data_IF_864114612106
#
_entry.id   IF_864114612106
#
_cell.length_a   1.000
_cell.length_b   1.000
_cell.length_c   1.000
_cell.angle_alpha   90.00
_cell.angle_beta   90.00
_cell.angle_gamma   90.00
#
_symmetry.space_group_name_H-M   'P 1'
#
loop_
_entity.id
_entity.type
_entity.pdbx_description
1 polymer ?
#
# COMPACT_ATOMS: atom_id res chain seq x y z
N UNK A 1 -2.92 -72.07 6.26
CA UNK A 1 -3.16 -70.66 7.21
C UNK A 1 -2.13 -69.42 6.62
N UNK A 2 -1.70 -68.99 5.42
CA UNK A 2 -0.64 -67.48 5.32
C UNK A 2 -1.93 -65.99 5.31
N UNK A 3 -1.62 -65.56 6.20
CA UNK A 3 -2.25 -64.53 6.82
C UNK A 3 -1.49 -63.26 5.86
N UNK A 4 -2.30 -62.69 4.79
CA UNK A 4 -1.81 -61.38 4.20
C UNK A 4 -2.06 -60.18 4.73
N UNK A 5 -1.60 -59.37 5.65
CA UNK A 5 -2.04 -58.32 5.80
C UNK A 5 -1.60 -56.95 4.54
N UNK A 6 -2.90 -56.68 4.81
CA UNK A 6 -2.54 -55.55 3.31
C UNK A 6 -2.64 -54.43 4.10
N UNK A 7 -0.98 -53.29 4.23
CA UNK A 7 -0.87 -51.83 4.66
C UNK A 7 -1.70 -51.19 3.92
N UNK A 8 -2.65 -50.36 4.45
CA UNK A 8 -3.03 -49.38 3.86
C UNK A 8 -2.59 -47.75 4.36
N UNK A 9 -1.56 -47.71 2.91
CA UNK A 9 -0.91 -46.43 2.80
C UNK A 9 -2.05 -45.42 2.58
N UNK A 10 -2.15 -44.43 4.21
CA UNK A 10 -2.90 -43.21 3.87
C UNK A 10 -2.25 -42.15 3.21
N UNK A 11 -2.27 -41.61 2.27
CA UNK A 11 -1.00 -40.49 1.89
C UNK A 11 -2.39 -39.20 2.66
N UNK A 12 -1.86 -38.55 3.76
CA UNK A 12 -2.31 -37.63 4.06
C UNK A 12 -1.55 -36.54 3.44
N UNK A 13 -2.38 -35.60 1.99
CA UNK A 13 -2.11 -35.02 1.36
C UNK A 13 -2.77 -33.68 2.19
N UNK A 14 -1.39 -32.90 2.65
CA UNK A 14 -1.57 -31.58 3.59
C UNK A 14 -2.51 -30.47 2.65
N UNK A 15 -3.44 -30.49 2.76
CA UNK A 15 -4.17 -28.93 2.22
C UNK A 15 -3.39 -27.78 2.40
N UNK A 16 -2.62 -27.28 1.91
CA UNK A 16 -1.93 -25.84 2.32
C UNK A 16 -2.82 -24.93 2.28
N UNK A 17 -3.00 -24.88 3.72
CA UNK A 17 -4.24 -23.23 3.65
C UNK A 17 -4.05 -22.20 3.30
N UNK A 18 -4.46 -22.10 2.16
CA UNK A 18 -4.74 -20.44 1.29
C UNK A 18 -4.72 -19.98 2.23
N UNK A 19 -4.00 -18.36 2.94
CA UNK A 19 -4.42 -17.39 3.26
C UNK A 19 -4.88 -16.42 2.65
N UNK A 20 -6.04 -15.56 2.91
CA UNK A 20 -6.86 -14.31 2.05
C UNK A 20 -5.96 -13.46 3.18
N UNK A 21 -5.79 -12.32 2.18
CA UNK A 21 -5.74 -10.79 2.96
C UNK A 21 -6.30 -9.98 2.00
N UNK A 22 -6.88 -9.16 2.99
CA UNK A 22 -6.80 -7.33 2.67
C UNK A 22 -6.53 -6.47 2.67
N UNK A 23 -5.95 -5.49 1.66
CA UNK A 23 -5.33 -4.47 1.61
C UNK A 23 -5.93 -3.36 0.65
N UNK A 24 -6.07 -2.03 1.88
CA UNK A 24 -6.11 -1.01 1.27
C UNK A 24 -4.81 -0.19 0.61
N UNK A 25 -5.04 0.69 -0.39
CA UNK A 25 -3.83 1.82 -0.38
C UNK A 25 -5.39 3.06 -0.69
N UNK A 26 -4.61 4.28 -0.28
CA UNK A 26 -5.24 5.39 -0.30
C UNK A 26 -4.58 6.53 0.10
N UNK A 27 -4.46 7.31 -1.26
CA UNK A 27 -3.91 8.52 -0.59
C UNK A 27 -4.86 9.71 -0.18
N UNK A 28 -4.43 9.72 1.10
CA UNK A 28 -5.59 10.60 2.03
C UNK A 28 -5.25 12.37 2.21
N UNK A 29 -4.62 13.12 1.25
CA UNK A 29 -4.55 14.16 1.18
C UNK A 29 -4.53 15.26 2.40
N UNK A 30 -3.21 14.63 2.80
CA UNK A 30 -2.80 15.30 3.89
C UNK A 30 -3.75 15.14 5.29
N UNK A 31 -4.88 14.77 5.26
CA UNK A 31 -6.20 14.54 6.14
C UNK A 31 -7.30 15.75 5.83
N UNK A 32 -7.62 16.11 4.64
CA UNK A 32 -8.33 17.40 4.13
C UNK A 32 -9.08 16.69 2.85
N UNK A 33 -10.34 16.96 3.56
CA UNK A 33 -11.30 16.84 2.48
C UNK A 33 -11.20 17.54 1.06
N UNK A 34 -11.11 16.50 0.08
CA UNK A 34 -11.01 17.34 -1.36
C UNK A 34 -12.19 17.84 -1.56
N UNK A 35 -12.39 19.42 -2.27
CA UNK A 35 -13.54 20.14 -2.15
C UNK A 35 -13.81 20.95 -1.64
N UNK A 36 -13.74 20.35 -0.29
CA UNK A 36 -13.54 20.94 1.17
C UNK A 36 -12.53 21.46 2.03
N UNK A 37 -12.12 22.39 1.63
CA UNK A 37 -11.20 23.39 2.47
C UNK A 37 -11.54 23.14 3.79
N UNK A 38 -10.21 22.86 4.98
CA UNK A 38 -10.34 22.74 5.86
C UNK A 38 -11.11 22.14 6.66
N UNK A 39 -11.57 20.50 6.27
CA UNK A 39 -12.60 20.06 6.51
C UNK A 39 -11.88 18.46 6.74
N UNK A 40 -11.78 18.37 8.01
CA UNK A 40 -11.22 16.93 8.51
C UNK A 40 -11.13 15.53 7.75
N UNK A 41 -10.77 14.77 7.33
CA UNK A 41 -10.89 13.11 6.81
C UNK A 41 -10.52 12.57 7.46
N UNK A 42 -10.00 12.02 8.63
CA UNK A 42 -9.69 11.51 9.39
C UNK A 42 -10.48 10.38 9.99
N UNK A 43 -11.55 10.60 10.23
CA UNK A 43 -12.78 9.97 11.11
C UNK A 43 -13.40 9.62 9.92
N UNK A 44 -13.58 9.65 8.58
CA UNK A 44 -14.14 9.16 7.92
C UNK A 44 -12.94 8.00 6.76
N UNK A 45 -11.93 8.32 6.69
CA UNK A 45 -10.55 7.61 6.68
C UNK A 45 -11.08 6.06 7.69
N UNK A 46 -10.56 6.64 8.84
CA UNK A 46 -11.03 5.36 9.91
C UNK A 46 -12.48 4.05 9.85
N UNK A 47 -13.71 5.14 9.23
CA UNK A 47 -15.03 4.27 9.29
C UNK A 47 -14.55 3.61 8.20
N UNK A 48 -13.68 4.26 6.89
CA UNK A 48 -13.39 2.95 6.05
C UNK A 48 -12.94 1.64 6.20
N UNK A 49 -11.77 2.05 6.88
CA UNK A 49 -11.21 1.36 7.46
C UNK A 49 -11.63 0.15 8.13
N UNK A 50 -12.40 0.58 9.43
CA UNK A 50 -13.26 -0.05 10.17
C UNK A 50 -14.10 -1.07 9.47
N UNK A 51 -15.16 -0.74 8.50
CA UNK A 51 -15.93 -0.86 7.12
C UNK A 51 -15.17 -2.18 6.49
N UNK A 52 -14.25 -1.70 6.17
CA UNK A 52 -13.57 -3.27 4.89
C UNK A 52 -12.68 -3.80 5.74
N UNK A 53 -11.91 -4.10 7.06
CA UNK A 53 -11.36 -4.58 7.74
C UNK A 53 -10.14 -4.95 7.26
N UNK A 54 -9.23 -4.35 6.55
CA UNK A 54 -8.37 -4.40 5.90
C UNK A 54 -7.39 -5.17 6.81
N UNK A 55 -6.20 -5.88 6.56
CA UNK A 55 -5.04 -6.65 7.12
C UNK A 55 -3.96 -6.01 7.17
N UNK A 56 -4.00 -4.87 6.37
CA UNK A 56 -2.80 -4.11 5.47
C UNK A 56 -3.30 -2.93 4.66
N UNK A 57 -2.89 -1.46 5.60
CA UNK A 57 -3.12 -0.48 4.70
C UNK A 57 -1.93 0.42 4.43
N UNK A 58 -1.81 0.65 3.18
CA UNK A 58 -0.89 1.96 2.54
C UNK A 58 -1.63 3.27 2.54
N UNK A 59 -0.83 4.50 3.25
CA UNK A 59 -1.14 6.36 2.88
C UNK A 59 -0.47 6.44 2.62
N UNK A 60 -0.64 8.12 1.39
CA UNK A 60 0.38 8.41 0.61
C UNK A 60 -0.50 10.27 1.40
N UNK A 61 0.43 11.34 0.90
CA UNK A 61 0.36 12.18 1.49
C UNK A 61 -0.04 12.53 3.06
N UNK A 62 0.52 12.00 4.11
CA UNK A 62 0.57 11.64 5.41
C UNK A 62 1.28 12.72 6.11
N UNK A 63 0.60 13.71 7.10
CA UNK A 63 1.05 14.37 7.65
C UNK A 63 1.43 13.60 8.94
N UNK A 64 2.24 14.34 9.61
CA UNK A 64 3.03 14.15 11.35
C UNK A 64 3.34 14.94 11.95
N UNK A 65 2.40 15.66 12.75
CA UNK A 65 2.40 17.07 13.70
C UNK A 65 2.96 17.80 13.02
N UNK A 66 2.44 18.44 12.08
CA UNK A 66 2.85 19.29 11.27
C UNK A 66 1.63 20.65 11.78
N UNK A 67 1.75 22.28 11.12
CA UNK A 67 0.87 23.41 11.19
C UNK A 67 0.01 22.96 9.91
N UNK A 68 0.31 22.32 9.36
CA UNK A 68 -0.91 22.49 8.44
C UNK A 68 -1.81 21.28 9.24
N UNK A 69 -1.11 20.37 9.45
CA UNK A 69 -2.48 19.31 10.22
C UNK A 69 -3.16 20.14 11.29
N UNK A 70 -2.14 21.25 12.16
CA UNK A 70 -2.75 22.31 12.99
C UNK A 70 -4.18 22.63 12.64
N UNK A 71 -3.93 23.72 11.23
CA UNK A 71 -4.79 24.71 10.49
C UNK A 71 -6.30 23.53 10.54
N UNK A 72 -5.94 22.43 10.05
CA UNK A 72 -7.22 21.87 10.36
C UNK A 72 -7.60 20.76 11.33
N UNK A 73 -6.69 20.14 12.03
CA UNK A 73 -7.35 19.76 12.95
C UNK A 73 -7.55 20.67 14.71
N UNK A 74 -7.38 21.59 14.85
CA UNK A 74 -7.13 22.65 16.02
C UNK A 74 -5.71 21.93 16.71
N UNK A 75 -5.36 21.09 16.08
CA UNK A 75 -4.20 20.39 17.15
C UNK A 75 -3.30 19.67 16.10
N UNK A 76 -2.09 19.88 16.11
CA UNK A 76 -0.85 19.47 15.75
C UNK A 76 -0.73 17.85 15.99
N UNK A 77 -1.36 16.95 15.10
CA UNK A 77 -2.17 15.45 14.64
C UNK A 77 -1.38 14.32 13.59
N UNK A 78 -0.54 13.52 14.25
CA UNK A 78 0.01 12.64 13.15
C UNK A 78 -1.28 11.71 13.19
N UNK A 79 -1.12 11.94 11.53
CA UNK A 79 -2.68 10.84 11.19
C UNK A 79 -2.41 9.27 11.50
N UNK A 80 -1.42 8.89 10.97
CA UNK A 80 -1.09 7.42 11.49
C UNK A 80 -0.96 6.88 12.93
N UNK A 81 -0.72 7.84 13.81
CA UNK A 81 -1.07 7.29 14.94
C UNK A 81 -2.43 7.68 15.08
N UNK A 82 -3.41 8.52 14.91
CA UNK A 82 -4.95 8.53 14.83
C UNK A 82 -5.47 7.92 14.28
N UNK A 83 -5.09 7.28 13.27
CA UNK A 83 -5.74 6.11 12.49
C UNK A 83 -5.77 4.77 13.20
N UNK A 84 -4.36 4.82 13.33
CA UNK A 84 -3.71 3.60 14.46
C UNK A 84 -5.03 3.32 15.71
N UNK A 85 -4.62 4.46 16.76
CA UNK A 85 -5.60 4.55 17.19
C UNK A 85 -7.51 4.42 17.49
N UNK A 86 -7.75 5.06 16.42
CA UNK A 86 -9.10 4.51 15.97
C UNK A 86 -9.83 3.37 15.24
N UNK A 87 -8.60 2.48 14.85
CA UNK A 87 -8.54 0.99 14.27
C UNK A 87 -8.66 0.27 15.03
N UNK A 88 -7.60 0.88 16.09
CA UNK A 88 -6.83 -0.52 16.79
C UNK A 88 -5.98 -1.29 16.03
N UNK A 89 -5.28 -1.28 15.06
CA UNK A 89 -4.24 -1.29 14.14
C UNK A 89 -2.95 -0.74 14.42
N UNK A 90 -1.71 -1.54 14.39
CA UNK A 90 -0.78 -1.02 14.30
C UNK A 90 -0.10 0.03 13.46
N UNK A 91 0.43 1.55 13.80
CA UNK A 91 0.89 2.47 12.64
C UNK A 91 2.31 2.36 12.64
N UNK A 92 2.78 3.11 11.09
CA UNK A 92 4.08 3.33 10.91
C UNK A 92 3.76 3.90 10.00
N UNK A 93 5.00 5.41 10.31
CA UNK A 93 5.19 6.21 9.41
C UNK A 93 6.32 6.87 9.21
N UNK A 94 6.40 6.62 7.56
CA UNK A 94 7.40 6.80 6.53
C UNK A 94 8.02 8.56 6.18
N UNK A 95 8.80 8.60 7.03
CA UNK A 95 8.81 10.24 6.70
C UNK A 95 9.38 10.72 6.13
N UNK A 96 9.30 11.46 4.46
CA UNK A 96 10.19 11.55 3.45
C UNK A 96 10.59 13.17 3.88
N UNK A 97 10.40 14.01 4.33
CA UNK A 97 10.44 15.54 4.79
C UNK A 97 10.24 15.71 5.91
N UNK A 98 11.07 16.89 6.15
CA UNK A 98 10.28 17.80 7.38
C UNK A 98 9.62 19.10 6.56
N UNK A 99 8.64 19.32 7.26
CA UNK A 99 7.12 20.10 6.53
C UNK A 99 6.65 21.02 7.69
N UNK A 100 6.63 21.63 7.59
CA UNK A 100 5.73 23.27 8.48
C UNK A 100 5.59 22.52 9.95
N UNK A 101 7.27 22.63 10.55
CA UNK A 101 7.07 21.97 12.01
C UNK A 101 7.20 20.45 12.27
N UNK A 102 6.58 19.40 11.41
CA UNK A 102 6.18 18.86 11.33
C UNK A 102 7.15 16.98 10.53
N UNK A 103 6.49 16.33 9.97
CA UNK A 103 6.82 15.43 9.33
C UNK A 103 5.41 15.13 8.31
N UNK A 104 6.27 14.92 6.86
CA UNK A 104 5.43 14.48 5.62
C UNK A 104 6.12 13.12 5.26
N UNK A 105 4.95 12.46 4.76
CA UNK A 105 5.42 10.88 3.74
C UNK A 105 4.38 9.97 3.97
N UNK A 106 4.43 8.76 4.14
CA UNK A 106 3.74 8.06 3.76
C UNK A 106 3.82 7.44 5.24
N UNK A 107 2.58 6.34 5.06
CA UNK A 107 2.05 5.47 6.30
C UNK A 107 1.56 4.65 5.96
N UNK A 108 1.92 3.30 6.69
CA UNK A 108 1.04 2.18 6.88
C UNK A 108 0.36 1.29 7.69
N UNK A 109 -0.59 1.06 7.90
CA UNK A 109 -1.69 0.10 9.15
C UNK A 109 -1.00 -1.16 9.06
N UNK A 110 -1.00 -2.16 9.45
CA UNK A 110 -1.20 -3.77 10.06
C UNK A 110 -2.02 -4.36 11.29
N UNK A 111 -2.77 -5.32 11.30
CA UNK A 111 -3.46 -5.66 12.30
C UNK A 111 -2.98 -6.94 12.94
N UNK A 112 -1.06 -6.57 12.67
CA UNK A 112 -0.38 -7.60 13.51
C UNK A 112 0.81 -6.84 13.37
N UNK A 113 1.73 -7.02 14.86
CA UNK A 113 2.88 -6.05 15.14
C UNK A 113 4.12 -6.55 14.26
N UNK A 114 4.53 -5.31 13.49
CA UNK A 114 5.68 -5.19 12.50
C UNK A 114 7.19 -4.26 13.27
N UNK A 115 7.77 -4.51 12.15
CA UNK A 115 8.98 -3.73 12.10
C UNK A 115 8.94 -3.24 10.69
N UNK A 116 8.94 -1.68 11.15
CA UNK A 116 8.67 -0.52 9.35
C UNK A 116 10.79 -0.25 9.11
N UNK A 117 11.01 -0.39 8.25
CA UNK A 117 11.65 0.37 7.32
C UNK A 117 11.74 1.08 6.58
N UNK A 118 12.46 2.42 6.39
CA UNK A 118 12.09 4.02 5.54
C UNK A 118 13.28 3.81 4.70
N UNK A 119 12.94 4.30 3.73
CA UNK A 119 14.24 4.59 2.40
C UNK A 119 13.97 5.68 1.82
N UNK A 120 14.79 6.77 1.42
CA UNK A 120 14.13 7.96 1.36
C UNK A 120 14.49 7.40 -0.93
N UNK A 121 14.17 7.84 -1.35
CA UNK A 121 13.71 7.67 -2.98
C UNK A 121 14.67 8.87 -3.69
N UNK A 122 15.33 8.33 -4.57
CA UNK A 122 16.23 9.50 -5.01
C UNK A 122 15.44 10.75 -5.99
N UNK A 123 15.81 11.68 -5.92
CA UNK A 123 15.01 12.99 -6.76
C UNK A 123 16.12 13.75 -7.64
N UNK A 124 16.38 13.12 -8.52
CA UNK A 124 17.57 13.72 -9.48
C UNK A 124 17.60 14.78 -10.36
N UNK A 125 16.05 15.62 -10.32
CA UNK A 125 15.85 16.37 -10.95
C UNK A 125 15.10 17.69 -9.79
N UNK A 126 15.75 17.08 -8.66
CA UNK A 126 14.94 17.91 -7.18
C UNK A 126 13.58 17.39 -7.40
N UNK A 127 12.94 18.85 -6.81
CA UNK A 127 11.43 18.44 -6.01
C UNK A 127 11.25 18.21 -4.73
N UNK A 128 9.68 17.53 -4.50
CA UNK A 128 9.37 17.11 -3.22
C UNK A 128 10.21 15.34 -2.59
N UNK A 129 11.17 15.56 -1.72
CA UNK A 129 11.47 13.99 -1.29
C UNK A 129 10.56 13.07 -0.85
N UNK A 130 10.57 12.09 -1.26
CA UNK A 130 9.91 10.77 -1.92
C UNK A 130 10.81 9.75 -0.58
N UNK A 131 9.10 8.89 0.25
CA UNK A 131 10.28 7.63 1.07
C UNK A 131 9.23 6.15 0.32
N UNK A 132 10.19 5.35 0.49
CA UNK A 132 9.60 3.81 0.34
C UNK A 132 9.79 3.57 1.91
N UNK A 133 8.25 3.28 2.68
CA UNK A 133 8.16 2.27 3.87
C UNK A 133 7.83 1.09 3.61
N UNK A 134 8.12 0.17 4.03
CA UNK A 134 8.02 -1.25 3.97
C UNK A 134 7.81 -2.38 5.36
N UNK A 135 7.05 -2.96 5.23
CA UNK A 135 7.14 -4.01 7.20
C UNK A 135 7.45 -5.11 6.25
N UNK A 136 7.94 -6.24 7.24
CA UNK A 136 7.86 -7.88 7.41
C UNK A 136 6.59 -8.46 7.99
N UNK A 137 5.54 -8.52 7.34
CA UNK A 137 4.41 -9.25 8.14
C UNK A 137 4.08 -10.42 8.04
N UNK A 138 4.38 -10.93 9.35
CA UNK A 138 3.80 -12.37 9.31
C UNK A 138 2.23 -12.80 8.91
N UNK A 139 2.41 -13.56 7.77
CA UNK A 139 1.28 -14.34 7.88
C UNK A 139 0.93 -15.51 8.60
N UNK A 140 1.99 -16.33 9.21
CA UNK A 140 1.45 -17.27 10.16
C UNK A 140 2.77 -17.39 10.50
N UNK A 141 3.18 -18.44 11.29
CA UNK A 141 4.15 -18.53 12.11
C UNK A 141 5.56 -18.59 11.45
N UNK A 142 5.24 -19.61 10.11
CA UNK A 142 6.50 -20.05 8.98
C UNK A 142 6.35 -18.88 7.66
N UNK A 143 4.95 -18.44 7.72
CA UNK A 143 5.21 -17.31 6.21
C UNK A 143 4.90 -16.26 6.18
N UNK A 144 5.85 -15.29 5.75
CA UNK A 144 5.93 -13.76 6.02
C UNK A 144 5.73 -12.93 4.55
N UNK A 145 5.58 -11.62 4.31
CA UNK A 145 5.61 -10.90 3.23
C UNK A 145 6.19 -9.80 3.65
N UNK A 146 6.59 -9.31 2.32
CA UNK A 146 7.08 -8.05 2.74
C UNK A 146 5.82 -6.92 2.12
N UNK A 147 5.48 -6.11 2.49
CA UNK A 147 3.92 -5.51 2.67
C UNK A 147 5.15 -3.74 2.63
N UNK A 148 4.56 -3.23 1.58
CA UNK A 148 5.90 -1.50 0.82
C UNK A 148 4.09 -1.06 0.33
N UNK A 149 4.46 0.83 0.92
CA UNK A 149 4.05 1.76 0.55
C UNK A 149 5.02 2.94 0.11
N UNK A 150 4.59 3.61 -1.06
CA UNK A 150 5.07 4.84 -1.62
C UNK A 150 4.47 5.73 -1.80
N UNK A 151 4.54 6.72 -2.31
CA UNK A 151 4.66 8.15 -2.99
C UNK A 151 5.25 8.16 -4.19
N UNK A 152 5.25 8.34 -5.58
CA UNK A 152 6.21 8.54 -6.21
C UNK A 152 5.85 10.14 -6.65
N UNK A 153 7.21 10.64 -7.37
CA UNK A 153 7.17 12.27 -7.78
C UNK A 153 6.41 12.73 -8.72
N UNK A 154 5.41 13.74 -8.06
CA UNK A 154 4.18 14.22 -9.36
C UNK A 154 5.13 14.88 -10.65
N UNK A 155 5.99 15.82 -10.51
CA UNK A 155 6.41 16.58 -10.87
C UNK A 155 7.44 16.09 -12.22
N UNK A 156 8.33 15.04 -12.06
CA UNK A 156 9.22 14.64 -13.00
C UNK A 156 9.31 13.26 -13.28
N UNK A 157 9.18 13.19 -14.71
CA UNK A 157 9.19 11.31 -14.74
C UNK A 157 10.53 10.61 -15.05
N UNK A 158 11.56 11.51 -14.84
CA UNK A 158 13.31 10.89 -14.51
C UNK A 158 13.47 10.84 -13.09
N UNK A 159 12.61 11.33 -12.30
CA UNK A 159 12.51 10.88 -10.68
C UNK A 159 11.61 9.83 -10.65
N UNK A 160 10.61 9.60 -11.19
CA UNK A 160 9.63 8.41 -10.99
C UNK A 160 10.89 7.13 -11.45
N UNK A 161 11.30 7.35 -12.78
CA UNK A 161 11.93 6.36 -13.41
C UNK A 161 13.34 5.78 -12.23
N UNK A 162 14.24 6.82 -11.82
CA UNK A 162 14.75 6.83 -10.70
C UNK A 162 14.48 5.90 -9.39
N UNK A 163 12.91 6.63 -8.99
CA UNK A 163 12.52 5.71 -7.80
C UNK A 163 12.33 4.54 -8.00
N UNK A 164 11.46 3.99 -9.70
CA UNK A 164 11.45 3.01 -9.71
C UNK A 164 12.63 1.71 -9.94
N UNK A 165 13.19 2.36 -10.46
CA UNK A 165 14.75 1.68 -10.25
C UNK A 165 15.15 1.04 -8.84
N UNK A 166 14.91 2.11 -7.93
CA UNK A 166 15.78 1.95 -6.86
C UNK A 166 14.71 1.11 -5.68
N UNK A 167 13.21 0.94 -6.00
CA UNK A 167 12.60 -0.04 -5.47
C UNK A 167 12.60 -1.19 -6.15
N UNK A 168 12.60 -1.44 -7.44
CA UNK A 168 13.45 -2.88 -7.64
C UNK A 168 14.44 -3.41 -7.12
N UNK A 169 15.70 -2.47 -6.92
CA UNK A 169 16.98 -3.02 -5.85
C UNK A 169 17.16 -3.28 -5.08
N UNK A 170 15.66 -2.57 -4.40
CA UNK A 170 16.04 -2.41 -2.91
C UNK A 170 14.83 -4.04 -2.84
N UNK A 171 14.29 -4.78 -3.45
CA UNK A 171 13.32 -5.68 -3.60
C UNK A 171 14.16 -6.95 -4.13
N UNK A 172 15.44 -6.23 -5.06
CA UNK A 172 15.83 -7.50 -5.99
C UNK A 172 16.20 -9.25 -5.41
N UNK A 173 16.87 -9.02 -4.30
CA UNK A 173 16.86 -9.87 -3.02
C UNK A 173 15.97 -10.58 -1.99
N UNK A 174 14.97 -9.76 -2.05
CA UNK A 174 13.95 -10.24 -1.37
C UNK A 174 13.43 -11.59 -1.75
N UNK A 175 13.34 -12.54 -0.63
CA UNK A 175 12.91 -13.94 -0.50
C UNK A 175 11.54 -14.25 -0.61
N UNK A 176 10.96 -13.65 0.74
CA UNK A 176 9.05 -13.06 1.08
C UNK A 176 8.83 -12.63 -0.42
N UNK A 177 7.18 -13.16 -0.27
CA UNK A 177 6.37 -12.28 -1.37
C UNK A 177 6.21 -11.15 -1.41
N UNK A 178 6.41 -10.11 -1.95
CA UNK A 178 6.96 -8.40 -1.92
C UNK A 178 5.30 -8.15 -2.66
N UNK A 179 4.84 -7.51 -2.03
CA UNK A 179 3.67 -6.47 -2.64
C UNK A 179 3.73 -4.93 -1.90
N UNK A 180 3.27 -4.20 -3.28
CA UNK A 180 3.68 -2.54 -3.15
C UNK A 180 2.23 -1.99 -3.39
N UNK A 181 2.10 -1.10 -2.84
CA UNK A 181 1.14 -0.26 -3.17
C UNK A 181 1.40 1.54 -2.71
N UNK A 182 0.80 2.13 -3.64
CA UNK A 182 0.83 3.91 -3.36
C UNK A 182 0.23 4.51 -4.51
N UNK A 183 0.53 5.41 -4.22
CA UNK A 183 0.37 6.85 -5.70
C UNK A 183 1.78 6.74 -6.28
N UNK A 184 1.38 6.18 -7.59
CA UNK A 184 2.73 6.07 -8.53
C UNK A 184 2.38 7.49 -9.46
N UNK A 185 2.11 8.16 -9.61
CA UNK A 185 1.88 9.20 -10.31
C UNK A 185 2.53 9.24 -11.39
N UNK A 186 1.88 8.22 -11.86
CA UNK A 186 2.27 7.63 -13.61
C UNK A 186 1.16 6.35 -14.31
N UNK A 187 0.46 6.77 -15.37
CA UNK A 187 -0.43 6.11 -16.03
C UNK A 187 0.45 4.69 -17.10
N UNK A 188 -0.78 3.82 -17.56
CA UNK A 188 0.20 2.24 -17.40
C UNK A 188 1.32 2.70 -18.95
N UNK A 189 1.23 4.13 -20.37
CA UNK A 189 1.62 4.31 -20.53
C UNK A 189 2.88 4.75 -20.79
N UNK A 190 3.37 5.05 -19.51
CA UNK A 190 4.58 5.54 -19.09
C UNK A 190 5.59 4.97 -18.88
N UNK A 191 6.67 5.24 -19.01
CA UNK A 191 8.33 4.75 -19.19
C UNK A 191 8.32 3.75 -17.63
N UNK A 192 7.69 4.44 -16.21
CA UNK A 192 8.14 4.29 -15.06
C UNK A 192 7.17 2.81 -14.98
N UNK A 193 6.02 2.81 -15.22
CA UNK A 193 5.11 1.62 -15.39
C UNK A 193 6.10 0.77 -16.10
N UNK A 194 6.68 0.53 -17.60
CA UNK A 194 7.16 -0.26 -18.30
C UNK A 194 8.39 -1.04 -17.09
N UNK A 195 9.34 0.03 -16.68
CA UNK A 195 10.42 -0.48 -16.08
C UNK A 195 9.57 -1.49 -14.50
N UNK A 196 8.87 -1.02 -14.18
CA UNK A 196 8.13 -2.02 -12.62
C UNK A 196 7.65 -2.69 -13.56
N UNK A 197 6.50 -2.88 -14.92
CA UNK A 197 6.51 -4.07 -14.98
C UNK A 197 7.57 -5.45 -15.12
N UNK A 198 8.85 -5.14 -15.56
CA UNK A 198 9.42 -5.92 -15.93
C UNK A 198 9.65 -7.17 -14.20
N UNK A 199 9.46 -6.22 -13.11
CA UNK A 199 9.76 -7.16 -11.92
C UNK A 199 8.53 -7.64 -11.30
N UNK A 200 7.52 -6.59 -11.45
CA UNK A 200 6.78 -6.90 -10.91
C UNK A 200 4.87 -7.27 -11.76
N UNK A 201 3.78 -7.76 -10.97
CA UNK A 201 2.83 -7.61 -11.73
C UNK A 201 1.78 -7.12 -11.38
N UNK A 202 0.84 -6.09 -12.05
CA UNK A 202 -0.02 -5.32 -11.67
C UNK A 202 -1.11 -5.92 -11.31
N UNK A 203 -1.91 -5.70 -10.03
CA UNK A 203 -3.06 -6.67 -9.75
C UNK A 203 -3.94 -6.48 -10.52
N UNK A 204 -4.57 -5.06 -10.91
CA UNK A 204 -5.81 -4.55 -11.40
C UNK A 204 -5.56 -5.40 -12.92
N UNK A 205 -4.75 -5.22 -13.48
CA UNK A 205 -4.60 -6.33 -14.38
C UNK A 205 -4.04 -7.47 -14.76
N UNK A 206 -4.09 -8.53 -13.65
CA UNK A 206 -3.97 -9.36 -13.11
C UNK A 206 -5.46 -9.77 -12.99
N UNK A 207 -6.50 -9.09 -12.12
CA UNK A 207 -7.64 -9.22 -12.26
C UNK A 207 -8.53 -9.22 -13.05
N UNK A 208 -8.38 -8.37 -14.40
CA UNK A 208 -8.99 -7.84 -15.98
C UNK A 208 -10.13 -6.95 -15.83
N UNK A 209 -9.47 -5.78 -14.57
CA UNK A 209 -10.47 -4.69 -14.21
C UNK A 209 -9.88 -3.85 -13.76
N UNK A 210 -8.88 -3.17 -14.73
CA UNK A 210 -7.85 -1.88 -13.86
C UNK A 210 -9.10 -0.19 -14.09
N UNK A 211 -9.64 -0.29 -13.09
CA UNK A 211 -10.42 1.10 -12.53
C UNK A 211 -9.45 2.16 -12.51
N UNK A 212 -10.05 3.47 -12.87
CA UNK A 212 -9.59 4.53 -12.64
C UNK A 212 -10.04 5.51 -11.67
N UNK A 213 -8.60 5.51 -10.73
CA UNK A 213 -8.34 6.24 -9.21
C UNK A 213 -8.32 7.84 -8.89
N UNK A 214 -7.94 9.01 -10.17
CA UNK A 214 -8.11 10.41 -10.29
C UNK A 214 -8.40 10.83 -10.90
N UNK A 215 -9.19 11.99 -10.86
CA UNK A 215 -9.93 12.98 -9.65
C UNK A 215 -10.99 11.77 -8.92
N UNK A 216 -11.17 12.06 -8.02
CA UNK A 216 -12.53 11.38 -7.08
C UNK A 216 -14.04 11.61 -7.57
N UNK A 217 -14.17 12.93 -8.41
CA UNK A 217 -15.03 13.44 -9.00
C UNK A 217 -15.36 13.11 -10.07
N UNK A 218 -14.56 12.55 -11.11
CA UNK A 218 -14.83 12.49 -12.63
C UNK A 218 -13.64 11.89 -12.64
N UNK A 219 -12.87 10.57 -12.20
CA UNK A 219 -11.75 9.91 -12.75
C UNK A 219 -10.95 9.42 -14.18
N UNK A 220 -10.70 10.35 -14.52
CA UNK A 220 -9.74 9.95 -15.63
C UNK A 220 -8.25 9.18 -15.72
N UNK A 221 -7.71 9.36 -14.87
CA UNK A 221 -6.11 8.58 -14.76
C UNK A 221 -6.21 7.22 -13.99
N UNK A 222 -5.55 6.39 -13.96
CA UNK A 222 -5.32 4.90 -12.85
C UNK A 222 -3.60 5.77 -12.85
N UNK A 223 -3.36 6.06 -11.04
CA UNK A 223 -1.86 6.00 -10.48
C UNK A 223 -1.62 5.48 -9.43
N UNK A 224 -3.24 5.07 -9.13
CA UNK A 224 -2.80 4.35 -7.77
C UNK A 224 -2.70 2.86 -8.33
N UNK A 225 -1.79 2.04 -7.42
CA UNK A 225 -1.47 0.68 -7.49
C UNK A 225 -1.51 -0.29 -6.66
N UNK A 226 -1.55 -1.71 -6.72
CA UNK A 226 -1.26 -2.70 -5.84
C UNK A 226 0.01 -3.49 -7.09
N UNK A 227 1.13 -3.63 -6.31
CA UNK A 227 1.83 -4.35 -7.83
C UNK A 227 2.65 -5.66 -6.41
N UNK A 228 2.56 -6.63 -7.33
CA UNK A 228 3.11 -8.29 -7.36
C UNK A 228 4.48 -8.37 -7.20
N UNK A 229 5.46 -8.73 -6.47
CA UNK A 229 6.69 -9.29 -7.07
C UNK A 229 6.38 -10.54 -8.21
N UNK A 230 6.91 -10.89 -8.88
CA UNK A 230 7.33 -12.10 -9.86
C UNK A 230 7.94 -12.68 -9.40
N UNK A 231 7.78 -13.87 -9.35
CA UNK A 231 8.66 -15.17 -8.71
C UNK A 231 7.75 -15.60 -7.46
N UNK A 232 6.57 -15.34 -7.34
CA UNK A 232 5.98 -15.56 -6.34
C UNK A 232 4.31 -15.90 -6.91
N UNK A 233 4.00 -16.62 -6.06
CA UNK A 233 2.46 -16.98 -6.21
C UNK A 233 1.34 -16.48 -5.86
N UNK A 234 0.91 -15.49 -6.46
CA UNK A 234 -0.37 -14.29 -5.57
C UNK A 234 -1.84 -14.89 -6.76
N UNK A 235 -2.63 -15.12 -6.27
CA UNK A 235 -3.97 -15.06 -6.82
C UNK A 235 -4.65 -13.84 -6.44
N UNK A 236 -4.89 -13.08 -7.58
CA UNK A 236 -5.81 -12.28 -7.04
C UNK A 236 -7.73 -12.22 -7.03
N UNK A 237 -7.86 -12.09 -6.24
CA UNK A 237 -9.40 -12.54 -5.80
C UNK A 237 -9.85 -11.31 -6.35
N UNK A 238 -9.65 -10.30 -5.96
CA UNK A 238 -10.75 -8.89 -6.57
C UNK A 238 -9.51 -7.69 -5.90
N UNK A 239 -9.92 -6.60 -6.99
CA UNK A 239 -9.55 -5.27 -6.94
C UNK A 239 -10.44 -4.37 -6.96
N UNK A 240 -10.92 -3.55 -6.06
CA UNK A 240 -12.10 -2.60 -6.38
C UNK A 240 -11.52 -1.26 -6.19
N UNK A 241 -12.26 -0.41 -7.13
CA UNK A 241 -11.87 1.09 -6.38
C UNK A 241 -13.11 1.61 -5.87
N UNK A 242 -12.99 1.95 -4.88
CA UNK A 242 -14.05 2.07 -3.50
C UNK A 242 -15.14 3.69 -3.85
N UNK A 243 -16.20 4.04 -4.31
CA UNK A 243 -16.67 5.24 -4.36
C UNK A 243 -16.80 5.96 -3.23
N UNK A 244 -15.80 6.26 -2.69
CA UNK A 244 -15.51 7.12 -1.33
C UNK A 244 -14.57 9.13 -1.97
N UNK A 245 -15.20 9.88 -1.40
CA UNK A 245 -14.78 10.94 -2.04
C UNK A 245 -14.04 11.83 -0.66
N UNK A 246 -13.83 10.84 0.23
CA UNK A 246 -12.86 11.45 1.31
C UNK A 246 -11.61 12.26 1.26
N UNK A 247 -10.85 11.82 0.05
CA UNK A 247 -9.69 12.99 -0.61
C UNK A 247 -10.18 12.79 -1.99
N UNK A 248 -9.18 13.55 -2.84
CA UNK A 248 -8.89 14.00 -3.82
C UNK A 248 -8.80 12.23 -5.43
N UNK A 249 -8.21 11.59 -4.38
CA UNK A 249 -7.97 9.84 -4.82
C UNK A 249 -9.05 8.98 -4.32
N UNK A 250 -9.62 8.21 -5.19
CA UNK A 250 -10.26 6.68 -4.34
C UNK A 250 -9.43 6.09 -4.01
N UNK A 251 -9.94 5.28 -2.79
CA UNK A 251 -9.09 4.00 -2.48
C UNK A 251 -8.95 2.76 -3.21
N UNK A 252 -8.24 2.04 -2.84
CA UNK A 252 -8.13 1.00 -3.86
C UNK A 252 -8.12 -0.27 -2.86
N UNK A 253 -8.97 -1.14 -2.76
CA UNK A 253 -9.39 -1.90 -1.90
C UNK A 253 -8.66 -3.36 -2.81
N UNK A 254 -8.03 -4.20 -2.58
CA UNK A 254 -7.38 -5.49 -2.88
C UNK A 254 -7.37 -6.86 -1.87
N UNK A 255 -8.18 -8.00 -2.12
CA UNK A 255 -7.89 -9.45 -1.86
C UNK A 255 -7.15 -10.50 -2.72
N UNK A 256 -5.97 -10.68 -1.82
CA UNK A 256 -4.88 -11.81 -2.67
C UNK A 256 -5.17 -13.19 -1.57
N UNK A 257 -5.29 -14.06 -2.60
CA UNK A 257 -4.61 -15.35 -1.67
C UNK A 257 -3.68 -15.20 -1.91
N UNK A 258 -2.45 -15.76 -0.94
CA UNK A 258 -1.23 -16.13 -0.81
C UNK A 258 -0.92 -17.59 -0.70
N UNK A 259 0.00 -18.18 -1.92
CA UNK A 259 0.32 -19.65 -1.61
C UNK A 259 1.67 -19.95 -0.69
#
# INVERSE_FOLDING_TARGET
>A
MKWIFTLLLFSFTSVQSQQTIKILSYNIFHGEQAYKKGEPNIDSVAGLINKYKPDLAAFQEVDSATGRSESIYKVRTDFIAELARKTGMHGFFGKAMDYDGGGYGEGLLTNKPARATVKILPTPKGGEPRALIYIDYPLSKKKRIVFAGTHLCHQFEENRISQVNEINKTFEKTKPPVILCGDLNFTPDKEPYRILSTAWNDAAILKGDPQLTFSVDNPKVRIDYAWLKKGHTFKVVDVQVLPYDYSDHKPVLITLEIQ
#
